data_IF_901529729481
#
_entry.id   IF_901529729481
#
_cell.length_a   1.000
_cell.length_b   1.000
_cell.length_c   1.000
_cell.angle_alpha   90.00
_cell.angle_beta   90.00
_cell.angle_gamma   90.00
#
_symmetry.space_group_name_H-M   'P 1'
#
loop_
_entity.id
_entity.type
_entity.pdbx_description
1 polymer ?
#
# COMPACT_ATOMS: atom_id res chain seq x y z
N UNK A 1 -22.12 -15.50 -19.80
CA UNK A 1 -21.34 -15.20 -20.74
C UNK A 1 -21.13 -13.65 -20.44
N UNK A 2 -19.96 -13.03 -20.08
CA UNK A 2 -19.61 -11.56 -19.75
C UNK A 2 -19.32 -11.00 -20.79
N UNK A 3 -19.70 -9.91 -21.01
CA UNK A 3 -19.45 -8.65 -22.13
C UNK A 3 -18.24 -7.73 -21.52
N UNK A 4 -17.06 -8.28 -21.99
CA UNK A 4 -16.01 -8.13 -22.19
C UNK A 4 -15.16 -7.01 -23.33
N UNK A 5 -15.20 -5.77 -22.84
CA UNK A 5 -14.12 -4.92 -23.94
C UNK A 5 -12.80 -4.92 -23.94
N UNK A 6 -12.49 -4.94 -24.97
CA UNK A 6 -10.99 -5.26 -25.26
C UNK A 6 -10.38 -4.02 -26.64
N UNK A 7 -9.08 -3.94 -26.81
CA UNK A 7 -8.28 -2.96 -27.43
C UNK A 7 -7.35 -3.55 -28.20
N UNK A 8 -8.56 -3.54 -29.66
CA UNK A 8 -7.26 -4.16 -30.93
C UNK A 8 -6.37 -4.19 -31.26
N UNK A 9 -6.64 -2.41 -31.18
CA UNK A 9 -5.46 -1.87 -31.63
C UNK A 9 -4.24 -1.11 -30.98
N UNK A 10 -3.04 -1.56 -31.20
CA UNK A 10 -1.63 -1.96 -30.45
C UNK A 10 -1.45 -0.28 -29.91
N UNK A 11 -1.58 0.73 -30.72
CA UNK A 11 -1.31 1.86 -30.53
C UNK A 11 -2.41 2.39 -29.90
N UNK A 12 -3.44 2.26 -29.20
CA UNK A 12 -4.60 2.84 -28.73
C UNK A 12 -4.52 1.71 -27.14
N UNK A 13 -3.75 0.67 -27.14
CA UNK A 13 -3.86 0.11 -25.64
C UNK A 13 -2.44 0.53 -25.26
N UNK A 14 -1.11 0.71 -25.56
CA UNK A 14 -0.41 1.18 -24.90
C UNK A 14 -0.52 2.75 -24.33
N UNK A 15 -1.56 3.94 -24.74
CA UNK A 15 -2.13 4.95 -25.15
C UNK A 15 -3.19 4.80 -23.90
N UNK A 16 -3.85 4.05 -23.63
CA UNK A 16 -4.77 3.73 -22.70
C UNK A 16 -3.84 3.06 -21.42
N UNK A 17 -2.42 2.25 -21.63
CA UNK A 17 -1.69 1.69 -20.43
C UNK A 17 -0.86 3.10 -19.74
N UNK A 18 -0.80 3.46 -20.74
CA UNK A 18 0.14 5.11 -20.12
C UNK A 18 -1.04 5.91 -19.10
N UNK A 19 -1.97 6.15 -19.88
CA UNK A 19 -3.18 6.72 -19.04
C UNK A 19 -3.00 6.15 -17.65
N UNK A 20 -3.59 4.66 -17.49
CA UNK A 20 -3.92 3.98 -16.76
C UNK A 20 -3.15 4.33 -15.47
N UNK A 21 -1.33 4.28 -15.99
CA UNK A 21 -0.22 4.46 -15.40
C UNK A 21 -0.40 5.39 -14.27
N UNK A 22 -0.38 6.65 -15.07
CA UNK A 22 -0.27 7.82 -15.05
C UNK A 22 -1.13 8.31 -14.06
N UNK A 23 -2.58 7.88 -14.15
CA UNK A 23 -3.73 8.09 -13.17
C UNK A 23 -3.33 7.55 -11.89
N UNK A 24 -2.80 6.12 -11.87
CA UNK A 24 -2.53 5.38 -10.33
C UNK A 24 -1.65 6.19 -9.97
N UNK A 25 -0.54 6.70 -10.30
CA UNK A 25 0.03 7.15 -10.08
C UNK A 25 -0.26 8.35 -9.17
N UNK A 26 -0.83 9.19 -9.94
CA UNK A 26 -1.52 10.75 -9.78
C UNK A 26 -2.37 10.47 -8.43
N UNK A 27 -3.31 9.65 -7.98
CA UNK A 27 -4.42 9.16 -7.51
C UNK A 27 -3.68 8.65 -5.99
N UNK A 28 -2.71 8.12 -6.33
CA UNK A 28 -1.61 7.79 -5.02
C UNK A 28 -0.85 8.59 -4.46
N UNK A 29 -0.32 9.78 -5.29
CA UNK A 29 0.15 11.00 -4.77
C UNK A 29 -0.70 11.95 -4.14
N UNK A 30 -2.30 11.90 -4.27
CA UNK A 30 -3.41 13.03 -3.75
C UNK A 30 -3.57 12.05 -2.41
N UNK A 31 -3.76 11.23 -1.71
CA UNK A 31 -4.16 10.14 -1.06
C UNK A 31 -2.72 10.58 0.26
N UNK A 32 -2.13 10.94 -0.39
CA UNK A 32 -0.75 11.45 0.92
C UNK A 32 -0.48 12.87 0.96
N UNK A 33 -1.61 13.45 0.55
CA UNK A 33 -1.58 14.70 0.80
C UNK A 33 -1.25 15.65 2.44
N UNK A 34 -2.61 14.71 3.17
CA UNK A 34 -2.09 14.97 4.63
C UNK A 34 -1.15 14.16 5.24
N UNK A 35 -0.24 13.20 5.19
CA UNK A 35 0.77 12.39 5.08
C UNK A 35 1.76 13.85 4.96
N UNK A 36 2.36 14.24 3.85
CA UNK A 36 3.30 14.92 3.56
C UNK A 36 3.05 16.32 4.27
N UNK A 37 1.36 17.12 4.29
CA UNK A 37 1.15 18.18 5.12
C UNK A 37 1.59 18.00 6.79
N UNK A 38 1.73 16.53 7.55
CA UNK A 38 1.21 16.51 8.70
C UNK A 38 2.62 17.51 9.85
N UNK A 39 3.68 17.48 8.66
CA UNK A 39 4.98 17.88 10.07
C UNK A 39 4.29 19.68 9.99
N UNK A 40 4.02 20.54 8.54
CA UNK A 40 3.75 21.83 8.53
C UNK A 40 2.86 22.19 9.18
N UNK A 41 1.34 21.29 9.13
CA UNK A 41 0.30 21.63 9.92
C UNK A 41 0.20 21.33 11.61
N UNK A 42 1.44 20.72 12.21
CA UNK A 42 1.67 20.78 13.58
C UNK A 42 2.06 21.70 14.09
N UNK A 43 3.40 22.06 13.03
CA UNK A 43 4.27 22.92 13.13
C UNK A 43 3.63 24.38 13.25
N UNK A 44 2.55 24.77 12.49
CA UNK A 44 1.84 26.11 12.40
C UNK A 44 0.80 26.03 13.70
N UNK A 45 0.31 25.10 14.37
CA UNK A 45 -0.42 25.02 15.35
C UNK A 45 -1.82 24.66 15.01
N UNK A 46 -2.25 24.68 13.49
CA UNK A 46 -3.67 24.02 13.14
C UNK A 46 -4.31 22.92 13.78
N UNK A 47 -3.36 22.00 13.94
CA UNK A 47 -3.50 20.90 14.25
C UNK A 47 -3.30 19.92 15.15
N UNK A 48 -3.41 18.98 16.15
CA UNK A 48 -2.22 18.28 16.82
C UNK A 48 -1.86 17.10 15.98
N UNK A 49 -0.68 16.41 16.26
CA UNK A 49 -0.34 15.07 15.95
C UNK A 49 -1.74 14.33 16.47
N UNK A 50 -2.08 14.01 17.06
CA UNK A 50 -3.33 13.07 17.20
C UNK A 50 -4.81 13.69 16.44
N UNK A 51 -4.99 14.76 15.90
CA UNK A 51 -5.93 14.98 15.00
C UNK A 51 -5.74 14.86 13.55
N UNK A 52 -4.08 14.98 13.22
CA UNK A 52 -3.86 15.29 11.67
C UNK A 52 -3.67 13.01 11.50
N UNK A 53 -3.26 12.56 12.62
CA UNK A 53 -3.28 10.93 12.52
C UNK A 53 -4.56 10.25 12.42
N UNK A 54 -5.41 10.87 13.32
CA UNK A 54 -6.87 10.77 13.27
C UNK A 54 -7.58 10.55 11.77
N UNK A 55 -7.31 12.05 10.90
CA UNK A 55 -7.75 11.90 9.64
C UNK A 55 -7.03 10.92 9.22
N UNK A 56 -5.76 10.66 8.80
CA UNK A 56 -5.58 9.68 8.02
C UNK A 56 -6.12 8.28 8.19
N UNK A 57 -6.02 8.18 9.74
CA UNK A 57 -6.45 6.78 10.02
C UNK A 57 -7.94 6.41 9.67
N UNK A 58 -9.01 7.17 9.57
CA UNK A 58 -9.74 7.18 9.24
C UNK A 58 -9.99 6.87 8.02
N UNK A 59 -9.74 8.13 6.83
CA UNK A 59 -9.47 7.93 5.60
C UNK A 59 -8.82 6.18 4.94
N UNK A 60 -8.22 5.47 5.66
CA UNK A 60 -7.27 4.44 4.80
C UNK A 60 -8.13 3.48 6.30
N UNK A 61 -9.19 3.32 6.79
CA UNK A 61 -10.18 2.53 7.48
C UNK A 61 -11.14 2.51 6.60
N UNK A 62 -11.95 3.79 6.33
CA UNK A 62 -13.13 3.51 5.13
C UNK A 62 -12.69 2.73 3.84
N UNK A 63 -11.37 3.61 3.22
CA UNK A 63 -11.01 3.20 1.92
C UNK A 63 -10.44 1.40 2.19
N UNK A 64 -10.01 1.03 3.13
CA UNK A 64 -9.89 -0.32 3.13
C UNK A 64 -11.15 -0.75 3.17
N UNK A 65 -11.97 -1.18 4.22
CA UNK A 65 -13.48 -1.78 4.02
C UNK A 65 -14.44 -1.73 2.80
N UNK A 66 -13.90 -0.59 2.24
CA UNK A 66 -14.60 -0.46 1.03
C UNK A 66 -13.81 -0.44 -0.28
N UNK A 67 -12.74 -1.14 -0.65
CA UNK A 67 -12.05 -1.94 -1.51
C UNK A 67 -12.65 -3.13 -1.83
N UNK A 68 -13.22 -3.87 -1.10
CA UNK A 68 -13.84 -5.40 -1.36
C UNK A 68 -15.13 -4.59 -2.02
N UNK A 69 -15.87 -3.72 -1.32
CA UNK A 69 -17.10 -3.43 -2.42
C UNK A 69 -16.80 -2.87 -3.87
N UNK A 70 -15.46 -2.32 -3.72
CA UNK A 70 -15.38 -1.46 -4.94
C UNK A 70 -14.85 -2.75 -6.34
N UNK A 71 -14.21 -4.04 -5.47
CA UNK A 71 -14.20 -4.85 -6.50
C UNK A 71 -15.30 -5.33 -7.56
N UNK A 72 -16.64 -5.84 -5.89
CA UNK A 72 -17.43 -6.13 -6.45
C UNK A 72 -18.29 -5.61 -7.91
N UNK A 73 -18.51 -3.90 -7.55
CA UNK A 73 -19.05 -2.95 -8.13
C UNK A 73 -18.35 -2.76 -9.29
N UNK A 74 -16.99 -3.00 -9.47
CA UNK A 74 -16.48 -2.95 -11.04
C UNK A 74 -16.23 -3.84 -11.40
N UNK A 75 -16.51 -5.11 -11.01
CA UNK A 75 -16.47 -6.30 -11.95
C UNK A 75 -18.20 -6.38 -12.83
N UNK A 76 -19.03 -5.70 -12.12
CA UNK A 76 -20.23 -5.19 -12.91
C UNK A 76 -20.68 -3.73 -13.36
N UNK A 77 -19.96 -2.97 -13.13
CA UNK A 77 -19.83 -1.93 -14.16
C UNK A 77 -18.72 -1.31 -14.68
N UNK A 78 -18.38 -0.54 -15.60
CA UNK A 78 -18.24 -0.13 -16.42
C UNK A 78 -16.82 0.29 -15.81
N UNK A 79 -15.35 -0.50 -15.88
CA UNK A 79 -14.41 0.34 -14.99
C UNK A 79 -13.65 2.01 -15.49
N UNK A 80 -14.08 1.84 -16.37
CA UNK A 80 -14.09 3.53 -16.64
C UNK A 80 -14.10 4.84 -16.57
N UNK A 81 -15.61 4.53 -15.94
CA UNK A 81 -16.62 5.53 -15.35
C UNK A 81 -16.17 5.76 -13.59
N UNK A 82 -15.77 4.50 -13.22
CA UNK A 82 -15.18 4.92 -11.58
C UNK A 82 -13.84 5.70 -11.71
N UNK A 83 -12.80 5.54 -12.27
CA UNK A 83 -11.94 6.80 -12.44
C UNK A 83 -12.66 8.11 -12.54
N UNK A 84 -13.47 8.68 -13.47
CA UNK A 84 -13.61 10.24 -13.44
C UNK A 84 -14.58 10.04 -12.51
N UNK A 85 -15.54 9.53 -12.03
CA UNK A 85 -16.06 10.04 -10.72
C UNK A 85 -15.56 9.96 -9.23
N UNK A 86 -14.22 9.46 -9.04
CA UNK A 86 -13.07 9.12 -8.14
C UNK A 86 -12.37 10.00 -8.01
N UNK A 87 -11.55 10.61 -9.37
CA UNK A 87 -10.65 11.70 -9.59
C UNK A 87 -11.69 13.58 -9.25
N UNK A 88 -13.23 13.21 -9.83
CA UNK A 88 -13.83 14.61 -9.32
C UNK A 88 -14.18 14.66 -8.36
N UNK A 89 -14.34 13.82 -7.85
CA UNK A 89 -15.04 12.98 -5.87
C UNK A 89 -13.69 13.94 -5.51
N UNK A 90 -12.56 13.04 -5.02
CA UNK A 90 -11.21 13.55 -5.03
C UNK A 90 -11.00 14.59 -4.67
N UNK A 91 -11.19 14.98 -5.92
CA UNK A 91 -10.47 16.97 -6.50
C UNK A 91 -11.27 17.56 -5.73
N UNK A 92 -12.58 17.54 -5.66
CA UNK A 92 -13.42 18.85 -4.77
C UNK A 92 -13.03 18.53 -3.40
N UNK A 93 -13.03 16.89 -2.68
CA UNK A 93 -12.74 17.05 -1.59
C UNK A 93 -11.32 17.51 -1.04
N UNK A 94 -10.48 17.66 -2.00
CA UNK A 94 -9.07 18.80 -1.83
C UNK A 94 -9.33 19.85 -1.88
N UNK A 95 -9.77 20.45 -2.95
CA UNK A 95 -10.38 21.64 -2.89
C UNK A 95 -11.16 22.33 -1.32
N UNK A 96 -12.09 21.53 -1.19
CA UNK A 96 -13.09 21.87 0.26
C UNK A 96 -11.96 21.79 1.50
N UNK A 97 -10.79 20.79 1.70
CA UNK A 97 -9.28 20.76 2.49
C UNK A 97 -8.97 22.61 2.69
N UNK A 98 -8.75 22.40 1.15
CA UNK A 98 -7.37 23.93 1.13
C UNK A 98 -8.28 25.27 1.65
N UNK A 99 -9.69 24.93 1.49
CA UNK A 99 -10.73 26.26 1.64
C UNK A 99 -10.82 26.41 3.50
N UNK A 100 -11.13 25.67 3.95
CA UNK A 100 -11.37 24.68 5.59
C UNK A 100 -10.20 24.15 6.08
N UNK A 101 -9.76 24.34 7.16
CA UNK A 101 -8.60 23.80 7.71
C UNK A 101 -9.20 23.04 8.97
N UNK A 102 -10.78 23.13 9.89
CA UNK A 102 -11.00 22.54 10.63
C UNK A 102 -11.14 21.38 10.44
N UNK A 103 -10.84 20.70 12.40
CA UNK A 103 -10.23 19.28 12.15
C UNK A 103 -11.64 18.78 11.97
N UNK A 104 -12.95 18.55 12.06
CA UNK A 104 -14.28 18.42 12.05
C UNK A 104 -14.68 17.91 10.81
N UNK A 105 -14.18 19.44 10.18
CA UNK A 105 -14.51 19.23 9.07
C UNK A 105 -13.91 18.52 7.94
N UNK A 106 -12.66 18.82 8.43
CA UNK A 106 -11.80 18.01 7.58
C UNK A 106 -11.91 16.01 7.52
N UNK A 107 -12.07 15.51 8.98
CA UNK A 107 -12.59 14.55 8.86
C UNK A 107 -13.60 13.82 8.01
N UNK A 108 -14.87 14.42 8.22
CA UNK A 108 -15.98 14.24 7.51
C UNK A 108 -15.78 14.29 5.70
N UNK A 109 -14.80 15.63 5.25
CA UNK A 109 -14.88 15.46 3.26
C UNK A 109 -13.43 14.50 3.52
N UNK A 110 -12.35 13.77 4.74
CA UNK A 110 -11.43 13.00 4.16
C UNK A 110 -11.99 11.82 4.53
N UNK A 111 -13.07 11.43 5.07
CA UNK A 111 -14.31 10.36 4.73
C UNK A 111 -14.58 10.14 3.32
N UNK A 112 -15.77 11.34 2.92
CA UNK A 112 -15.68 11.34 1.64
C UNK A 112 -14.65 11.52 0.49
N UNK A 113 -13.87 11.57 0.79
CA UNK A 113 -12.36 11.36 0.04
C UNK A 113 -12.23 9.44 -0.20
N UNK A 114 -12.01 9.21 1.48
CA UNK A 114 -11.95 7.59 0.94
C UNK A 114 -13.20 6.92 -0.21
N UNK A 115 -14.05 7.46 0.38
CA UNK A 115 -15.44 7.23 -0.60
C UNK A 115 -15.22 7.12 -1.88
N UNK A 116 -14.73 8.24 -2.42
CA UNK A 116 -14.38 8.69 -3.97
C UNK A 116 -13.88 7.71 -4.34
N UNK A 117 -12.49 7.38 -3.73
CA UNK A 117 -11.51 6.69 -4.19
C UNK A 117 -11.52 5.34 -4.12
N UNK A 118 -12.39 4.47 -3.56
CA UNK A 118 -12.45 2.77 -3.23
C UNK A 118 -12.00 2.33 -4.42
N UNK A 119 -12.84 2.67 -5.59
CA UNK A 119 -12.90 1.71 -6.68
C UNK A 119 -12.11 1.45 -7.59
N UNK A 120 -10.90 2.96 -7.69
CA UNK A 120 -9.69 3.32 -8.39
C UNK A 120 -8.73 1.48 -8.36
N UNK A 121 -8.63 1.71 -7.48
CA UNK A 121 -7.60 0.32 -7.84
C UNK A 121 -8.33 -1.24 -8.29
N UNK A 122 -9.70 -1.52 -7.92
CA UNK A 122 -9.80 -2.54 -8.65
C UNK A 122 -10.18 -2.50 -10.41
N UNK A 123 -10.74 -0.94 -10.73
CA UNK A 123 -10.79 -0.54 -11.61
C UNK A 123 -9.84 -0.18 -13.10
N UNK A 124 -8.63 0.27 -12.32
CA UNK A 124 -7.29 0.19 -12.99
C UNK A 124 -6.62 -1.01 -12.93
N UNK A 125 -6.57 -2.23 -12.68
CA UNK A 125 -6.59 -3.34 -12.42
C UNK A 125 -7.67 -4.12 -13.33
N UNK A 126 -8.58 -4.10 -13.44
CA UNK A 126 -9.29 -4.96 -14.39
C UNK A 126 -9.10 -4.44 -15.73
N UNK A 127 -8.96 -2.98 -16.02
CA UNK A 127 -8.10 -2.30 -17.35
C UNK A 127 -7.05 -2.92 -17.32
N UNK A 128 -6.13 -2.85 -17.03
CA UNK A 128 -5.00 -3.83 -17.19
C UNK A 128 -4.77 -5.42 -17.85
N UNK A 129 -6.03 -6.08 -17.19
CA UNK A 129 -5.40 -7.17 -16.97
C UNK A 129 -6.99 -7.87 -18.03
N UNK A 130 -7.83 -7.22 -18.16
CA UNK A 130 -9.17 -7.30 -19.28
C UNK A 130 -9.01 -6.66 -20.98
N UNK A 131 -8.93 -5.17 -20.90
CA UNK A 131 -9.14 -4.48 -21.73
C UNK A 131 -7.98 -4.18 -22.50
N UNK A 132 -6.82 -4.02 -22.33
CA UNK A 132 -5.20 -3.99 -22.61
C UNK A 132 -5.06 -5.11 -23.73
N UNK A 133 -4.72 -5.18 -25.10
CA UNK A 133 -3.95 -5.81 -25.83
C UNK A 133 -3.11 -7.17 -24.81
N UNK A 134 -3.53 -8.56 -25.31
CA UNK A 134 -2.91 -9.54 -24.30
C UNK A 134 -1.29 -9.48 -24.32
N UNK A 135 -0.56 -9.18 -25.53
CA UNK A 135 1.02 -8.61 -24.99
C UNK A 135 1.39 -7.56 -24.43
N UNK A 136 0.55 -6.26 -23.79
CA UNK A 136 0.90 -5.69 -23.29
C UNK A 136 0.19 -5.79 -21.49
N UNK A 137 -0.18 -6.78 -21.21
CA UNK A 137 -1.03 -7.04 -20.00
C UNK A 137 -0.33 -7.46 -18.69
N UNK A 138 0.64 -8.40 -19.14
CA UNK A 138 1.99 -8.69 -18.19
C UNK A 138 2.68 -7.57 -17.91
N UNK A 139 3.25 -7.00 -18.67
CA UNK A 139 4.09 -5.59 -18.69
C UNK A 139 3.24 -4.57 -17.93
N UNK A 140 1.90 -4.07 -18.16
CA UNK A 140 0.88 -3.39 -17.65
C UNK A 140 0.72 -4.14 -15.96
N UNK A 141 0.54 -4.78 -15.63
CA UNK A 141 0.26 -5.26 -14.22
C UNK A 141 1.66 -5.08 -13.35
N UNK A 142 2.21 -5.57 -14.10
CA UNK A 142 3.97 -5.31 -13.49
C UNK A 142 4.54 -3.91 -12.84
N UNK A 143 4.27 -3.13 -14.04
CA UNK A 143 4.28 -1.57 -14.09
C UNK A 143 3.32 -0.62 -12.67
N UNK A 144 2.25 -0.95 -13.08
CA UNK A 144 1.21 -0.26 -12.34
C UNK A 144 1.58 -0.68 -10.69
N UNK A 145 2.29 -1.87 -10.09
CA UNK A 145 2.26 -2.17 -9.19
C UNK A 145 3.34 -0.64 -8.15
N UNK A 146 4.83 -0.31 -9.12
CA UNK A 146 5.19 0.53 -8.71
C UNK A 146 4.40 2.13 -9.03
N UNK A 147 3.21 2.31 -9.49
CA UNK A 147 2.82 3.52 -9.99
C UNK A 147 1.89 3.90 -8.05
N UNK A 148 2.00 2.88 -7.17
CA UNK A 148 1.75 3.38 -5.86
C UNK A 148 3.06 4.60 -5.10
N UNK A 149 4.18 3.06 -5.26
CA UNK A 149 5.31 4.10 -4.58
C UNK A 149 5.47 5.50 -5.36
N UNK A 150 5.59 5.62 -6.47
CA UNK A 150 5.91 6.55 -7.81
C UNK A 150 5.22 7.69 -7.02
N UNK A 151 3.64 7.57 -6.91
CA UNK A 151 3.24 8.29 -6.42
C UNK A 151 3.01 9.34 -5.06
N UNK A 152 3.41 8.54 -4.35
CA UNK A 152 3.86 8.48 -2.76
C UNK A 152 5.28 9.40 -2.88
N UNK A 153 6.17 9.15 -3.54
CA UNK A 153 7.56 9.91 -3.62
C UNK A 153 7.30 11.03 -4.71
N UNK A 154 6.21 11.26 -5.30
CA UNK A 154 6.28 12.88 -6.23
C UNK A 154 5.48 13.72 -5.18
N UNK A 155 4.16 12.66 -4.17
CA UNK A 155 3.69 13.93 -3.13
C UNK A 155 5.10 14.49 -2.09
N UNK A 156 5.52 13.62 -1.18
CA UNK A 156 6.33 14.20 -0.62
C UNK A 156 7.80 15.26 -1.66
N UNK A 157 8.15 14.82 -2.83
CA UNK A 157 8.82 15.85 -3.54
C UNK A 157 8.10 17.39 -3.30
N UNK A 158 6.96 17.16 -4.04
CA UNK A 158 5.79 18.31 -4.46
C UNK A 158 6.18 19.47 -3.05
N UNK A 159 5.50 18.36 -2.14
CA UNK A 159 5.49 19.19 -0.57
C UNK A 159 6.90 19.86 0.06
N UNK A 160 8.26 19.14 -0.46
CA UNK A 160 9.41 19.99 -0.17
C UNK A 160 9.45 20.60 -0.69
N UNK A 161 9.26 20.88 -1.85
CA UNK A 161 9.86 21.70 -3.21
C UNK A 161 8.29 23.20 -2.85
N UNK A 162 7.40 23.05 -2.27
CA UNK A 162 6.61 23.97 -2.07
C UNK A 162 6.37 24.04 -0.29
N UNK A 163 7.13 24.95 0.43
CA UNK A 163 6.49 24.86 1.71
C UNK A 163 5.22 25.21 2.26
N UNK A 164 4.53 25.86 1.58
CA UNK A 164 3.58 26.06 1.80
C UNK A 164 2.11 25.03 1.40
N UNK A 165 2.00 23.79 2.88
CA UNK A 165 1.75 22.67 2.61
C UNK A 165 -0.15 23.06 1.88
N UNK A 166 -0.51 23.68 2.37
CA UNK A 166 -2.03 24.18 1.51
C UNK A 166 -2.26 24.09 -0.05
N UNK A 167 -0.93 24.43 -0.30
CA UNK A 167 -1.01 24.13 -2.52
C UNK A 167 -0.43 23.33 -2.89
N UNK A 168 -0.35 22.19 -1.57
CA UNK A 168 -0.30 20.84 -2.65
C UNK A 168 -2.23 20.30 -2.59
N UNK A 169 -2.90 20.42 -1.58
CA UNK A 169 -3.96 20.18 -1.75
C UNK A 169 -4.73 20.99 -2.97
N UNK A 170 -4.15 21.90 -3.43
CA UNK A 170 -4.39 23.14 -4.39
C UNK A 170 -4.32 22.05 -5.99
N UNK A 171 -2.76 21.96 -5.90
CA UNK A 171 -2.45 21.19 -7.06
C UNK A 171 -2.97 19.52 -7.39
N UNK A 172 -3.12 19.22 -5.91
CA UNK A 172 -4.18 18.05 -6.03
C UNK A 172 -5.52 18.00 -6.82
N UNK A 173 -6.43 18.81 -6.37
CA UNK A 173 -7.25 19.13 -6.57
C UNK A 173 -7.64 19.47 -7.90
N UNK A 174 -6.87 20.49 -8.44
CA UNK A 174 -7.18 20.70 -9.86
C UNK A 174 -6.37 19.35 -10.81
N UNK A 175 -5.10 19.26 -10.16
CA UNK A 175 -5.01 17.95 -11.25
C UNK A 175 -5.80 17.03 -11.11
N UNK A 176 -6.05 16.75 -10.33
CA UNK A 176 -7.39 15.15 -10.02
C UNK A 176 -8.26 15.86 -11.39
N UNK A 177 -9.03 16.82 -11.08
CA UNK A 177 -10.12 17.66 -12.48
C UNK A 177 -9.41 17.38 -13.47
N UNK A 178 -8.52 18.09 -13.65
CA UNK A 178 -7.64 17.92 -15.03
C UNK A 178 -7.67 16.76 -15.48
N UNK A 179 -6.94 16.01 -14.75
CA UNK A 179 -6.93 14.41 -15.51
C UNK A 179 -8.32 13.90 -15.69
N UNK A 180 -9.45 13.80 -14.82
CA UNK A 180 -10.61 13.29 -15.21
C UNK A 180 -10.83 13.91 -16.68
N UNK A 181 -10.87 15.28 -16.91
CA UNK A 181 -11.14 15.40 -18.21
C UNK A 181 -10.01 15.16 -19.64
N UNK A 182 -8.71 14.71 -19.13
CA UNK A 182 -7.85 14.42 -20.36
C UNK A 182 -8.51 12.99 -20.22
N UNK A 183 -8.69 12.11 -19.02
CA UNK A 183 -9.22 10.47 -18.94
C UNK A 183 -10.64 10.84 -20.24
N UNK A 184 -11.75 11.48 -20.06
CA UNK A 184 -12.85 11.41 -20.44
C UNK A 184 -12.32 11.86 -22.49
N UNK A 185 -11.48 12.47 -22.55
CA UNK A 185 -11.45 13.21 -23.92
C UNK A 185 -10.30 11.47 -24.36
N UNK A 186 -9.71 11.40 -23.84
CA UNK A 186 -9.10 9.74 -24.60
C UNK A 186 -9.85 8.74 -24.65
N UNK A 187 -10.60 8.86 -23.78
CA UNK A 187 -11.82 7.27 -23.87
C UNK A 187 -12.54 7.60 -25.14
N UNK A 188 -12.77 8.93 -25.37
CA UNK A 188 -13.68 9.51 -26.74
C UNK A 188 -12.71 9.16 -27.89
N UNK A 189 -11.60 9.40 -27.74
CA UNK A 189 -10.49 8.90 -29.24
C UNK A 189 -10.13 7.52 -29.61
N UNK A 190 -10.21 6.64 -27.79
CA UNK A 190 -9.74 4.85 -28.17
C UNK A 190 -11.36 4.65 -28.09
N UNK A 191 -12.39 5.11 -27.99
CA UNK A 191 -13.76 4.47 -27.89
C UNK A 191 -14.08 3.55 -29.39
N UNK A 192 -13.55 4.51 -30.54
CA UNK A 192 -13.86 3.64 -31.70
C UNK A 192 -12.45 1.91 -32.10
N UNK A 193 -12.01 1.95 -31.01
CA UNK A 193 -10.85 0.92 -31.49
C UNK A 193 -11.24 -0.28 -30.35
N UNK A 194 -12.15 0.05 -29.78
CA UNK A 194 -12.90 -0.97 -28.39
C UNK A 194 -13.90 -2.07 -29.29
N UNK A 195 -12.99 -3.17 -29.01
CA UNK A 195 -14.21 -4.41 -29.28
C UNK A 195 -14.87 -4.86 -28.59
N UNK A 196 -15.55 -5.40 -28.62
CA UNK A 196 -16.71 -6.54 -27.69
C UNK A 196 -16.74 -7.71 -27.64
N UNK A 197 -16.21 -8.19 -26.49
CA UNK A 197 -16.05 -10.01 -27.01
C UNK A 197 -17.04 -10.18 -25.76
N UNK A 198 -17.83 -11.50 -26.00
CA UNK A 198 -18.25 -12.48 -25.39
C UNK A 198 -17.89 -13.01 -24.97
N UNK A 199 -17.04 -12.78 -23.39
CA UNK A 199 -16.29 -14.16 -23.00
C UNK A 199 -17.26 -15.13 -22.01
N UNK A 200 -17.05 -15.95 -22.14
CA UNK A 200 -17.77 -16.95 -21.03
C UNK A 200 -17.56 -16.73 -19.71
N UNK A 201 -18.30 -16.41 -18.81
CA UNK A 201 -17.89 -15.91 -17.30
C UNK A 201 -16.94 -16.17 -17.49
N UNK A 202 -15.93 -15.98 -16.45
CA UNK A 202 -14.87 -16.97 -15.68
C UNK A 202 -15.22 -18.20 -15.02
N UNK A 203 -15.56 -19.26 -15.55
CA UNK A 203 -15.98 -20.27 -15.01
C UNK A 203 -15.34 -20.26 -13.50
N UNK A 204 -15.68 -20.30 -12.43
CA UNK A 204 -15.51 -20.37 -11.28
C UNK A 204 -14.13 -21.55 -11.60
N UNK A 205 -13.04 -20.95 -11.13
CA UNK A 205 -11.60 -21.43 -11.85
C UNK A 205 -12.04 -22.58 -11.78
N UNK A 206 -12.24 -23.22 -13.06
CA UNK A 206 -12.49 -24.66 -13.37
C UNK A 206 -11.00 -25.27 -13.27
N UNK A 207 -11.57 -26.02 -11.65
CA UNK A 207 -10.49 -26.53 -11.05
C UNK A 207 -10.15 -27.91 -12.55
N UNK A 208 -9.52 -27.83 -12.96
CA UNK A 208 -8.57 -28.75 -13.58
C UNK A 208 -8.49 -29.93 -13.16
N UNK A 209 -9.39 -30.86 -13.50
CA UNK A 209 -9.74 -32.21 -13.26
C UNK A 209 -8.44 -32.50 -12.26
N UNK A 210 -7.97 -32.63 -11.12
CA UNK A 210 -7.29 -33.60 -10.19
C UNK A 210 -8.33 -33.07 -8.56
N UNK A 211 -9.45 -33.35 -8.59
CA UNK A 211 -10.17 -33.36 -7.18
C UNK A 211 -10.77 -34.14 -6.75
N UNK A 212 -10.71 -35.54 -6.73
CA UNK A 212 -11.09 -36.87 -6.41
C UNK A 212 -10.97 -35.91 -4.53
N UNK A 213 -12.18 -36.42 -4.07
CA UNK A 213 -12.24 -35.85 -2.56
C UNK A 213 -11.44 -34.39 -1.89
N UNK A 214 -11.94 -33.21 -2.55
CA UNK A 214 -11.99 -32.30 -1.29
C UNK A 214 -12.77 -32.22 -0.59
N UNK A 215 -13.05 -32.61 0.78
CA UNK A 215 -13.10 -32.18 1.81
C UNK A 215 -13.29 -30.95 2.16
N UNK A 216 -14.26 -30.32 2.62
CA UNK A 216 -14.55 -28.70 3.06
C UNK A 216 -13.39 -28.49 4.36
N UNK A 217 -12.45 -28.04 3.55
CA UNK A 217 -10.52 -27.88 4.09
C UNK A 217 -10.83 -27.01 5.06
N UNK A 218 -10.75 -26.71 6.19
CA UNK A 218 -11.53 -25.74 7.22
C UNK A 218 -10.25 -24.92 7.36
N UNK A 219 -10.58 -23.60 6.44
CA UNK A 219 -9.24 -22.46 6.35
C UNK A 219 -8.94 -21.70 7.44
N UNK A 220 -9.25 -22.43 8.39
CA UNK A 220 -8.78 -21.72 10.11
C UNK A 220 -7.88 -22.64 9.96
N UNK A 221 -8.40 -24.25 10.65
CA UNK A 221 -7.15 -25.13 10.43
C UNK A 221 -6.11 -25.01 9.66
N UNK A 222 -6.16 -25.11 8.64
CA UNK A 222 -5.40 -25.01 7.21
C UNK A 222 -4.03 -23.70 7.86
N UNK A 223 -4.87 -23.03 8.06
CA UNK A 223 -4.12 -21.43 8.76
C UNK A 223 -3.02 -21.88 10.29
N UNK A 224 -3.89 -22.07 10.88
CA UNK A 224 -3.46 -22.87 12.44
C UNK A 224 -2.28 -23.68 12.09
N UNK A 225 -2.34 -24.98 11.26
CA UNK A 225 -1.50 -25.98 10.89
C UNK A 225 0.07 -25.28 10.14
N UNK A 226 -0.38 -24.26 9.45
CA UNK A 226 0.80 -23.56 8.85
C UNK A 226 1.53 -22.77 9.57
N UNK A 227 0.85 -22.13 10.98
CA UNK A 227 1.45 -20.94 11.48
C UNK A 227 1.00 -19.71 10.71
N UNK A 228 0.02 -19.74 9.92
CA UNK A 228 -0.37 -18.53 9.37
C UNK A 228 -1.06 -17.56 10.21
N UNK A 229 -1.67 -17.99 10.97
CA UNK A 229 -2.36 -16.76 12.16
C UNK A 229 -1.30 -16.13 13.26
N UNK A 230 -0.72 -17.03 13.48
CA UNK A 230 0.54 -15.78 13.88
C UNK A 230 1.14 -15.21 13.10
N UNK A 231 1.61 -15.66 11.74
CA UNK A 231 2.48 -14.61 10.65
C UNK A 231 1.15 -13.48 10.09
N UNK A 232 -0.18 -13.88 10.81
CA UNK A 232 -0.72 -12.21 10.33
C UNK A 232 -0.07 -10.96 11.25
N UNK A 233 -0.04 -11.46 12.32
CA UNK A 233 0.38 -10.88 13.84
C UNK A 233 1.63 -10.11 13.46
N UNK A 234 2.89 -10.53 12.33
CA UNK A 234 3.82 -10.56 12.24
C UNK A 234 3.71 -9.82 10.98
N UNK A 235 2.96 -9.93 9.95
CA UNK A 235 2.42 -9.01 8.88
C UNK A 235 1.79 -7.61 9.45
N UNK A 236 0.89 -8.01 10.13
CA UNK A 236 0.30 -6.40 11.13
C UNK A 236 1.45 -5.60 11.31
N UNK A 237 2.19 -6.06 12.00
CA UNK A 237 3.12 -5.47 12.44
C UNK A 237 4.38 -4.55 11.44
N UNK A 238 5.03 -5.48 10.34
CA UNK A 238 5.60 -4.91 8.93
C UNK A 238 4.45 -3.65 8.55
N UNK A 239 3.06 -3.90 8.71
CA UNK A 239 2.29 -2.98 7.98
C UNK A 239 2.58 -1.64 8.72
N UNK A 240 2.59 -1.88 9.89
CA UNK A 240 2.65 -1.01 10.56
C UNK A 240 3.90 -0.01 10.88
N UNK A 241 5.03 -0.93 10.78
CA UNK A 241 6.55 -0.21 10.61
C UNK A 241 6.27 0.74 8.75
N UNK A 242 6.07 0.25 7.75
CA UNK A 242 5.78 0.51 6.33
C UNK A 242 4.80 2.11 6.51
N UNK A 243 3.56 2.01 7.15
CA UNK A 243 2.78 3.17 7.03
C UNK A 243 3.29 4.15 8.09
N UNK A 244 3.84 3.43 9.26
CA UNK A 244 4.31 4.56 10.25
C UNK A 244 5.50 5.32 9.91
N UNK A 245 5.96 5.00 9.76
CA UNK A 245 7.41 5.76 8.78
C UNK A 245 7.43 6.45 7.15
N UNK A 246 6.23 6.13 6.61
CA UNK A 246 5.76 7.11 5.57
C UNK A 246 5.16 8.36 6.21
N UNK A 247 3.91 8.10 7.12
CA UNK A 247 3.22 9.50 7.64
C UNK A 247 4.42 10.06 8.65
N UNK A 248 4.69 9.21 9.77
CA UNK A 248 5.26 10.17 11.16
C UNK A 248 6.76 10.06 10.47
N UNK A 249 7.67 10.02 9.93
CA UNK A 249 8.68 10.02 9.80
C UNK A 249 9.72 12.22 9.57
N UNK A 250 8.93 12.53 9.03
CA UNK A 250 9.22 13.82 8.43
C UNK A 250 8.82 14.68 9.88
N UNK A 251 8.06 14.19 10.37
CA UNK A 251 7.38 14.77 12.15
C UNK A 251 8.38 14.63 12.78
N UNK A 252 8.80 13.23 13.00
CA UNK A 252 9.79 12.62 13.73
C UNK A 252 11.47 13.76 13.47
N UNK A 253 11.74 13.45 12.31
CA UNK A 253 13.20 14.12 12.17
C UNK A 253 13.01 15.92 13.05
N UNK A 254 11.51 16.56 12.61
CA UNK A 254 11.67 17.90 12.41
C UNK A 254 11.66 18.39 14.05
N UNK A 255 10.94 17.34 15.30
CA UNK A 255 10.73 16.93 15.91
C UNK A 255 11.91 17.08 16.96
N UNK A 256 13.02 16.40 16.54
CA UNK A 256 14.40 15.76 17.44
C UNK A 256 15.49 16.77 17.33
N UNK A 257 15.34 17.75 16.15
CA UNK A 257 16.53 18.28 15.59
C UNK A 257 16.39 19.62 15.38
N UNK A 258 16.49 20.18 16.46
CA UNK A 258 16.29 22.27 16.03
C UNK A 258 16.58 22.83 14.63
N UNK A 259 17.51 22.36 14.22
CA UNK A 259 18.55 22.97 12.92
C UNK A 259 17.52 22.11 11.23
N UNK A 260 16.09 21.30 11.52
CA UNK A 260 16.13 20.96 10.73
C UNK A 260 14.39 20.94 10.47
N UNK A 261 14.32 21.57 9.69
CA UNK A 261 12.31 22.82 8.93
C UNK A 261 12.22 21.26 8.89
N UNK A 262 10.46 21.54 8.64
CA UNK A 262 9.37 20.81 8.02
C UNK A 262 9.74 20.29 6.66
N UNK A 263 10.65 21.23 6.12
CA UNK A 263 10.24 21.45 4.69
C UNK A 263 11.74 20.15 4.44
N UNK A 264 13.10 20.42 4.90
CA UNK A 264 14.06 19.50 5.19
C UNK A 264 13.58 18.02 5.38
N UNK A 265 12.85 18.06 6.55
CA UNK A 265 12.58 17.02 7.23
C UNK A 265 11.79 15.71 6.26
N UNK A 266 10.98 16.69 5.52
CA UNK A 266 10.37 16.38 4.29
C UNK A 266 10.81 15.50 2.79
N UNK A 267 11.52 16.56 2.68
CA UNK A 267 12.63 16.28 1.81
C UNK A 267 13.61 15.05 2.43
N UNK A 268 14.19 14.73 3.33
CA UNK A 268 14.72 13.38 4.10
C UNK A 268 13.63 12.08 3.81
N UNK A 269 12.44 12.24 3.87
CA UNK A 269 11.74 11.34 4.13
C UNK A 269 11.75 10.78 2.80
N UNK A 270 11.93 11.63 1.62
CA UNK A 270 11.83 10.89 0.31
C UNK A 270 13.12 9.94 -0.01
N UNK A 271 14.24 9.75 0.81
CA UNK A 271 15.23 8.96 0.45
C UNK A 271 14.83 7.65 1.28
N UNK A 272 14.36 7.87 1.97
CA UNK A 272 13.50 6.49 2.45
C UNK A 272 12.23 6.03 2.28
N UNK A 273 11.45 6.70 1.03
CA UNK A 273 10.46 6.61 0.64
C UNK A 273 10.62 5.28 -0.42
N UNK A 274 11.78 6.14 -1.32
CA UNK A 274 12.76 5.70 -2.32
C UNK A 274 12.91 4.12 -1.96
N UNK A 275 14.05 3.88 -0.67
CA UNK A 275 14.57 2.30 -0.21
C UNK A 275 13.02 1.94 -0.29
N UNK A 276 12.00 2.25 0.61
CA UNK A 276 11.36 1.37 0.98
C UNK A 276 10.25 0.85 -0.56
N UNK A 277 10.30 1.93 -1.42
CA UNK A 277 10.24 1.14 -2.90
C UNK A 277 10.84 0.12 -3.66
N UNK A 278 12.06 -0.21 -3.46
CA UNK A 278 13.49 -0.75 -3.71
C UNK A 278 13.18 -2.26 -3.13
N UNK A 279 12.19 -2.24 -1.83
CA UNK A 279 12.42 -3.21 -0.68
C UNK A 279 11.61 -4.55 -1.72
N UNK A 280 10.64 -4.40 -2.54
CA UNK A 280 10.50 -5.64 -2.99
C UNK A 280 11.29 -6.33 -4.42
N UNK A 281 11.77 -5.34 -4.83
CA UNK A 281 13.22 -5.77 -5.62
C UNK A 281 14.07 -6.30 -5.01
N UNK A 282 14.77 -5.78 -4.09
CA UNK A 282 15.57 -7.02 -3.16
C UNK A 282 15.40 -8.07 -2.87
N UNK A 283 14.30 -8.14 -2.24
CA UNK A 283 13.23 -9.66 -2.06
C UNK A 283 13.27 -10.85 -3.37
N UNK A 284 12.98 -10.55 -4.48
CA UNK A 284 13.26 -10.48 -5.62
C UNK A 284 14.61 -11.05 -5.75
N UNK A 285 15.32 -10.78 -5.71
CA UNK A 285 16.97 -11.17 -5.68
C UNK A 285 17.52 -11.82 -4.95
N UNK A 286 16.79 -11.77 -3.60
CA UNK A 286 17.42 -13.25 -2.26
C UNK A 286 16.21 -14.22 -3.10
N UNK A 287 15.45 -14.44 -3.09
CA UNK A 287 14.45 -15.61 -3.32
C UNK A 287 14.56 -15.62 -5.19
N UNK A 288 14.49 -16.77 -5.62
CA UNK A 288 15.10 -18.06 -4.52
C UNK A 288 16.56 -18.63 -4.75
N UNK A 289 16.99 -17.54 -4.81
CA UNK A 289 18.85 -17.63 -5.15
C UNK A 289 19.55 -17.69 -3.93
N UNK A 290 19.26 -17.34 -2.89
CA UNK A 290 20.31 -17.51 -1.79
C UNK A 290 19.07 -18.64 -0.77
N UNK A 291 17.75 -18.22 -0.91
CA UNK A 291 16.78 -19.23 0.13
C UNK A 291 15.74 -19.20 -0.31
N UNK A 292 15.34 -20.87 -0.38
CA UNK A 292 14.03 -21.36 -0.94
C UNK A 292 12.75 -21.26 0.00
N UNK A 293 13.25 -20.91 1.18
CA UNK A 293 12.13 -21.35 2.08
C UNK A 293 11.63 -19.69 2.31
N UNK A 294 10.09 -19.28 2.25
CA UNK A 294 9.71 -17.57 2.13
C UNK A 294 10.07 -17.86 3.65
N UNK A 295 9.53 -18.26 4.65
CA UNK A 295 9.32 -18.03 5.87
C UNK A 295 11.06 -17.75 6.29
N UNK A 296 11.75 -18.86 6.24
CA UNK A 296 13.73 -18.48 6.11
C UNK A 296 14.14 -17.30 6.02
N UNK A 297 13.74 -16.56 4.38
CA UNK A 297 13.46 -15.32 4.40
C UNK A 297 13.47 -14.43 4.64
N UNK A 298 11.80 -14.31 5.29
CA UNK A 298 11.84 -13.56 6.09
C UNK A 298 12.43 -13.13 7.34
N UNK A 299 12.70 -14.23 7.89
CA UNK A 299 13.11 -14.68 9.07
C UNK A 299 14.42 -13.53 9.21
N UNK A 300 15.16 -13.89 8.65
CA UNK A 300 16.81 -13.25 7.45
C UNK A 300 16.92 -11.78 7.58
N UNK A 301 15.58 -11.42 6.62
CA UNK A 301 15.40 -10.08 6.68
C UNK A 301 14.87 -9.15 8.12
N UNK A 302 14.31 -9.81 8.85
CA UNK A 302 13.60 -9.66 10.21
C UNK A 302 14.78 -9.23 10.79
N UNK A 303 15.79 -10.28 10.81
CA UNK A 303 16.87 -10.42 11.57
C UNK A 303 17.99 -9.27 11.36
N UNK A 304 18.74 -8.94 10.00
CA UNK A 304 19.00 -7.85 9.35
C UNK A 304 18.58 -7.05 9.92
N UNK A 305 16.80 -6.24 9.60
CA UNK A 305 16.45 -5.37 9.90
C UNK A 305 16.30 -4.69 11.48
N UNK A 306 16.12 -5.44 12.39
CA UNK A 306 15.31 -5.30 13.36
C UNK A 306 17.02 -4.56 14.81
N UNK A 307 18.42 -4.79 13.86
CA UNK A 307 19.38 -3.46 14.41
C UNK A 307 18.84 -2.35 13.86
N UNK A 308 18.33 -2.10 12.58
CA UNK A 308 18.48 -1.00 12.61
C UNK A 308 17.11 -0.24 13.09
N UNK A 309 15.80 -0.76 13.42
CA UNK A 309 14.99 -0.56 13.98
C UNK A 309 15.91 0.08 15.60
N UNK A 310 16.36 -0.73 16.37
CA UNK A 310 16.57 -0.82 17.75
C UNK A 310 17.64 0.48 17.62
N UNK A 311 19.20 1.14 16.78
CA UNK A 311 19.61 2.15 16.57
C UNK A 311 18.15 3.43 16.22
N UNK A 312 17.24 3.72 16.16
CA UNK A 312 16.19 4.85 16.07
C UNK A 312 16.21 5.00 17.83
N UNK A 313 16.60 4.61 18.60
CA UNK A 313 16.90 4.77 19.91
C UNK A 313 17.95 6.13 20.08
N UNK A 314 18.46 6.41 19.25
CA UNK A 314 19.83 7.26 18.93
C UNK A 314 19.16 8.57 18.48
N UNK A 315 17.59 8.77 17.92
CA UNK A 315 17.30 9.66 17.53
C UNK A 315 17.36 10.88 18.34
N UNK A 316 17.90 11.73 18.34
CA UNK A 316 17.86 12.75 18.97
C UNK A 316 19.21 13.03 19.22
N UNK A 317 19.99 12.18 19.57
CA UNK A 317 21.58 11.82 20.03
C UNK A 317 23.04 11.94 19.29
N UNK A 318 22.70 11.66 18.05
CA UNK A 318 23.07 11.49 16.74
C UNK A 318 22.86 12.42 15.40
N UNK A 319 23.60 12.93 15.17
CA UNK A 319 23.24 13.52 13.58
C UNK A 319 22.25 12.90 12.85
N UNK A 320 20.98 14.05 11.84
CA UNK A 320 19.96 13.19 11.62
C UNK A 320 20.69 12.30 10.47
N UNK A 321 21.42 12.62 9.73
CA UNK A 321 21.73 12.13 8.58
C UNK A 321 22.34 9.98 8.86
N UNK A 322 22.48 9.55 10.10
CA UNK A 322 22.24 8.23 10.72
C UNK A 322 20.82 8.12 11.00
N UNK A 323 19.97 8.73 11.22
CA UNK A 323 18.73 8.30 11.62
C UNK A 323 18.45 8.10 9.80
N UNK A 324 18.14 8.93 9.36
CA UNK A 324 17.74 9.08 7.54
C UNK A 324 18.48 7.48 7.05
N UNK A 325 19.98 7.22 7.74
CA UNK A 325 20.38 5.87 6.85
C UNK A 325 19.81 4.85 7.69
N UNK A 326 19.66 4.61 9.22
CA UNK A 326 19.31 3.39 9.77
C UNK A 326 17.32 3.04 9.41
N UNK A 327 16.80 4.20 8.89
CA UNK A 327 15.52 4.55 8.70
C UNK A 327 15.42 3.83 7.26
N UNK A 328 16.04 4.38 6.29
CA UNK A 328 16.17 3.79 4.81
C UNK A 328 16.89 2.18 4.68
N UNK A 329 17.98 1.68 5.36
CA UNK A 329 18.01 0.54 5.54
C UNK A 329 17.11 -0.56 6.09
N UNK A 330 15.97 0.07 7.30
CA UNK A 330 15.12 -0.62 7.80
C UNK A 330 13.83 -1.21 7.05
N UNK A 331 13.57 0.34 6.20
CA UNK A 331 12.39 0.17 5.29
C UNK A 331 12.19 -0.71 4.00
N UNK A 332 13.61 -0.66 3.96
CA UNK A 332 14.10 -1.64 2.44
C UNK A 332 13.85 -3.50 3.08
N UNK A 333 14.41 -3.52 3.71
CA UNK A 333 14.39 -4.92 4.37
C UNK A 333 13.16 -5.29 4.58
N UNK A 334 12.26 -4.59 5.45
CA UNK A 334 10.84 -4.68 6.22
C UNK A 334 10.17 -4.74 4.84
N UNK A 335 10.15 -3.84 4.02
CA UNK A 335 9.34 -3.86 2.53
C UNK A 335 10.05 -5.24 1.28
N UNK A 336 11.08 -5.41 1.33
CA UNK A 336 11.71 -6.78 1.15
C UNK A 336 10.71 -7.94 0.94
N UNK A 337 10.26 -8.18 2.48
CA UNK A 337 9.38 -9.07 2.87
C UNK A 337 7.40 -9.07 2.49
N UNK A 338 7.69 -7.91 1.52
CA UNK A 338 6.10 -7.74 0.79
C UNK A 338 5.63 -8.75 0.09
N UNK A 339 7.09 -9.41 -0.79
CA UNK A 339 6.98 -10.22 -1.89
C UNK A 339 6.69 -11.42 -1.72
N UNK A 340 7.26 -11.79 -0.15
CA UNK A 340 6.70 -13.53 0.03
C UNK A 340 5.58 -14.04 0.56
N UNK A 341 5.10 -12.87 0.59
CA UNK A 341 3.47 -12.95 1.29
C UNK A 341 2.20 -13.41 0.23
N UNK A 342 2.79 -12.86 -1.40
CA UNK A 342 2.34 -13.15 -2.39
C UNK A 342 2.76 -14.75 -3.02
N UNK A 343 4.27 -15.45 -2.75
CA UNK A 343 4.86 -16.56 -2.90
C UNK A 343 3.92 -17.71 -1.71
N UNK A 344 3.84 -16.91 -0.37
CA UNK A 344 2.98 -17.86 0.98
C UNK A 344 1.41 -17.87 0.25
N UNK A 345 0.88 -17.00 -0.32
CA UNK A 345 -0.20 -16.74 -0.86
C UNK A 345 -0.93 -17.47 -2.08
N UNK A 346 -0.15 -17.81 -2.79
CA UNK A 346 0.22 -18.73 -4.12
C UNK A 346 -0.04 -20.55 -3.71
N UNK A 347 1.03 -20.64 -2.87
CA UNK A 347 0.46 -21.87 -2.40
C UNK A 347 -0.70 -22.47 -1.59
N UNK A 348 -1.45 -21.76 -1.26
CA UNK A 348 -2.87 -22.24 -0.77
C UNK A 348 -3.76 -21.76 -1.95
N UNK A 349 -3.38 -22.12 -3.13
CA UNK A 349 -4.10 -22.02 -4.43
C UNK A 349 -4.12 -23.98 -4.07
N UNK A 350 -3.69 -24.73 -3.80
CA UNK A 350 -3.72 -25.72 -3.71
C UNK A 350 -5.02 -26.57 -3.18
N UNK A 351 -5.31 -25.30 -2.36
CA UNK A 351 -7.00 -25.89 -1.32
C UNK A 351 -8.31 -24.59 -2.02
N UNK A 352 -7.80 -24.38 -2.74
CA UNK A 352 -8.39 -23.03 -3.33
C UNK A 352 -8.69 -21.51 -2.71
N UNK A 353 -7.50 -21.43 -1.72
CA UNK A 353 -7.63 -20.58 -0.34
C UNK A 353 -6.42 -19.93 -0.66
N UNK A 354 -5.75 -19.90 -2.02
CA UNK A 354 -5.10 -18.52 -1.56
C UNK A 354 -5.23 -16.89 -2.28
N UNK A 355 -6.36 -16.54 -2.26
CA UNK A 355 -7.24 -15.46 -2.67
C UNK A 355 -7.69 -15.26 -1.32
N UNK A 356 -8.25 -15.95 -0.56
CA UNK A 356 -8.48 -15.51 0.74
C UNK A 356 -7.06 -15.37 1.54
N UNK A 357 -6.16 -15.99 1.75
CA UNK A 357 -5.39 -15.30 2.21
C UNK A 357 -4.66 -14.11 2.15
N UNK A 358 -4.20 -13.57 0.60
CA UNK A 358 -4.00 -12.80 0.12
C UNK A 358 -5.12 -11.53 0.82
N UNK A 359 -6.17 -11.23 1.08
CA UNK A 359 -7.31 -10.92 1.08
C UNK A 359 -6.91 -10.99 2.97
N UNK A 360 -6.49 -11.97 3.54
CA UNK A 360 -6.34 -11.63 5.14
C UNK A 360 -4.82 -10.57 5.35
N UNK A 361 -4.01 -10.79 4.55
CA UNK A 361 -2.96 -10.10 4.65
C UNK A 361 -2.72 -8.64 3.79
N UNK A 362 -3.69 -8.19 3.00
CA UNK A 362 -4.63 -6.97 2.61
C UNK A 362 -5.50 -6.17 3.70
N UNK A 363 -5.90 -6.95 4.49
CA UNK A 363 -6.68 -6.40 5.64
C UNK A 363 -5.58 -6.50 7.25
N UNK A 364 -4.76 -6.90 7.42
CA UNK A 364 -3.86 -6.37 8.28
C UNK A 364 -3.48 -5.25 8.23
N UNK A 365 -2.34 -4.81 6.80
CA UNK A 365 -1.81 -3.69 5.81
C UNK A 365 -2.80 -2.79 5.93
N UNK A 366 -4.15 -2.72 6.37
CA UNK A 366 -5.21 -2.01 6.21
C UNK A 366 -4.96 -1.58 7.65
N UNK A 367 -4.97 -2.18 8.48
CA UNK A 367 -5.42 -2.45 10.44
C UNK A 367 -3.86 -1.85 10.76
N UNK A 368 -2.61 -2.13 10.27
CA UNK A 368 -1.65 -1.28 10.29
C UNK A 368 -1.41 0.34 10.27
N UNK A 369 -2.22 0.60 8.79
CA UNK A 369 -2.02 2.06 8.65
C UNK A 369 -3.05 2.67 9.53
N UNK A 370 -4.22 1.52 10.10
CA UNK A 370 -4.73 2.66 11.06
C UNK A 370 -4.28 2.54 12.49
N UNK A 371 -3.30 1.90 12.95
CA UNK A 371 -2.12 1.67 14.47
C UNK A 371 -1.31 2.07 14.46
N UNK A 372 -0.79 2.72 13.00
CA UNK A 372 0.29 3.68 13.18
C UNK A 372 0.10 5.08 12.72
N UNK A 373 -1.32 5.62 12.41
CA UNK A 373 -1.58 6.90 12.13
C UNK A 373 -2.82 7.25 13.57
N UNK A 374 -3.54 6.43 14.23
CA UNK A 374 -4.41 6.38 15.35
C UNK A 374 -3.59 6.12 16.52
N UNK A 375 -2.68 5.31 16.87
CA UNK A 375 -2.37 4.82 18.02
C UNK A 375 -1.01 5.25 18.53
N UNK A 376 -0.04 5.28 16.96
CA UNK A 376 1.12 6.07 17.62
C UNK A 376 1.28 7.61 17.96
N UNK A 377 0.36 8.38 16.62
CA UNK A 377 0.28 9.80 17.17
C UNK A 377 -0.03 10.09 18.41
N UNK A 378 -0.85 9.24 19.21
CA UNK A 378 -1.01 9.20 20.28
C UNK A 378 -0.32 9.57 21.21
N UNK A 379 0.19 8.08 21.11
CA UNK A 379 1.65 7.52 21.94
C UNK A 379 2.89 8.92 22.05
N UNK A 380 2.91 9.25 20.72
CA UNK A 380 4.57 10.32 20.61
C UNK A 380 3.66 11.46 21.43
N UNK A 381 2.09 12.14 21.35
CA UNK A 381 1.98 13.25 21.95
C UNK A 381 1.79 13.29 23.16
N UNK A 382 1.43 12.18 23.97
CA UNK A 382 1.39 11.82 25.40
C UNK A 382 2.85 11.30 26.08
N UNK A 383 3.65 10.66 25.16
CA UNK A 383 4.82 9.83 25.78
C UNK A 383 6.44 10.19 24.97
N UNK A 384 6.05 11.24 23.89
CA UNK A 384 7.23 11.47 23.32
C UNK A 384 7.60 10.59 22.37
N UNK A 385 8.74 10.98 21.20
CA UNK A 385 9.42 10.07 20.73
C UNK A 385 9.85 8.65 21.02
N UNK A 386 10.56 8.38 22.32
CA UNK A 386 11.79 7.73 22.55
C UNK A 386 10.96 6.78 23.70
N UNK A 387 9.75 6.77 23.77
CA UNK A 387 8.47 5.87 24.13
C UNK A 387 7.68 5.16 23.02
N UNK A 388 7.21 6.00 21.98
CA UNK A 388 6.97 5.41 20.78
C UNK A 388 8.04 4.43 19.71
N UNK A 389 9.27 4.72 19.82
CA UNK A 389 10.40 3.94 19.65
C UNK A 389 10.64 2.92 20.26
N UNK A 390 10.59 2.94 21.10
CA UNK A 390 10.62 1.95 22.37
C UNK A 390 9.46 0.92 21.88
N UNK A 391 8.10 1.40 21.95
CA UNK A 391 6.91 0.63 21.54
C UNK A 391 7.41 -0.50 19.93
N UNK A 392 7.85 0.67 19.23
CA UNK A 392 8.14 -0.38 17.77
C UNK A 392 9.53 -1.43 17.65
N UNK A 393 10.33 -0.93 19.25
CA UNK A 393 11.62 -2.30 19.29
C UNK A 393 10.82 -3.59 19.97
N UNK A 394 10.19 -3.32 20.89
CA UNK A 394 9.11 -4.49 21.74
C UNK A 394 8.46 -4.84 20.51
N UNK A 395 7.82 -4.31 19.38
CA UNK A 395 6.76 -4.89 17.99
C UNK A 395 7.90 -5.89 17.36
N UNK A 396 9.20 -5.07 17.28
CA UNK A 396 10.16 -6.15 16.15
C UNK A 396 10.70 -7.37 16.79
N UNK A 397 10.52 -6.92 18.43
CA UNK A 397 10.87 -8.63 19.00
C UNK A 397 10.48 -9.36 18.97
N UNK A 398 8.67 -8.91 19.15
CA UNK A 398 7.61 -10.03 19.62
C UNK A 398 7.76 -10.70 17.90
N UNK A 399 7.58 -9.98 16.68
CA UNK A 399 7.44 -10.35 15.14
C UNK A 399 8.59 -11.01 15.36
N UNK A 400 9.89 -11.33 15.44
CA UNK A 400 11.05 -12.31 15.75
C UNK A 400 10.92 -13.45 16.12
N UNK A 401 10.41 -13.21 17.32
CA UNK A 401 10.22 -14.31 18.33
C UNK A 401 8.96 -15.67 17.86
N UNK A 402 8.15 -14.66 17.31
CA UNK A 402 6.77 -15.43 16.53
C UNK A 402 7.14 -15.95 15.33
N UNK A 403 8.40 -15.38 14.44
CA UNK A 403 9.16 -15.74 12.87
C UNK A 403 9.29 -17.64 13.14
N UNK A 404 10.36 -17.32 14.58
CA UNK A 404 10.86 -18.97 14.87
C UNK A 404 10.18 -19.67 15.45
N UNK A 405 9.18 -19.37 15.77
CA UNK A 405 7.79 -20.31 16.35
C UNK A 405 7.02 -20.41 14.90
N UNK A 406 6.50 -20.03 13.72
CA UNK A 406 6.36 -20.16 12.66
C UNK A 406 7.55 -21.04 11.72
N UNK A 407 8.45 -20.94 11.99
CA UNK A 407 9.74 -21.92 10.99
C UNK A 407 9.52 -23.56 11.03
N UNK A 408 9.40 -23.37 12.31
CA UNK A 408 9.23 -25.43 12.06
C UNK A 408 7.87 -25.82 11.81
N UNK A 409 6.78 -24.42 11.86
CA UNK A 409 5.39 -24.92 11.69
C UNK A 409 5.53 -25.14 9.98
N UNK A 410 5.72 -24.41 9.53
CA UNK A 410 5.64 -24.05 8.07
C UNK A 410 6.61 -25.07 7.29
N UNK A 411 7.80 -25.35 8.20
CA UNK A 411 8.80 -26.33 7.61
C UNK A 411 7.80 -27.43 7.19
N UNK A 412 7.39 -28.28 8.78
CA UNK A 412 6.43 -29.42 8.20
C UNK A 412 5.28 -29.57 7.83
N UNK A 413 4.56 -27.69 7.42
CA UNK A 413 3.59 -28.22 6.97
C UNK A 413 4.12 -27.94 5.01
N UNK A 414 5.00 -27.05 4.56
CA UNK A 414 5.76 -27.70 3.22
C UNK A 414 6.16 -29.64 3.29
N UNK A 415 7.02 -29.59 4.22
CA UNK A 415 6.88 -31.38 3.71
C UNK A 415 5.96 -31.93 3.95
N UNK A 416 4.38 -32.09 4.48
CA UNK A 416 3.72 -32.98 4.57
C UNK A 416 2.97 -32.31 3.06
N UNK A 417 2.65 -31.68 2.77
CA UNK A 417 1.97 -30.79 1.20
C UNK A 417 2.67 -30.77 -0.07
N UNK A 418 3.61 -31.10 0.06
CA UNK A 418 4.70 -30.18 -1.21
C UNK A 418 5.61 -31.43 -1.40
N UNK A 419 6.02 -31.93 -0.32
CA UNK A 419 7.98 -32.57 -0.91
C UNK A 419 7.50 -34.34 -0.12
N UNK A 420 6.06 -34.87 -0.02
CA UNK A 420 6.06 -36.24 0.03
C UNK A 420 5.80 -37.02 -0.80
N UNK A 421 5.92 -36.84 -2.17
CA UNK A 421 6.22 -36.91 -3.55
C UNK A 421 6.61 -37.21 -4.43
N UNK A 422 8.12 -36.89 -3.69
CA UNK A 422 9.43 -36.93 -4.75
C UNK A 422 10.49 -37.77 -3.21
#
# INVERSE_FOLDING_TARGET
>A
MIKTRYLNNAKASILVFIAVLSTYTFISMTKQCFSSAMAFIVEEGIMTKSQTGTIVAVFFLVYGFLQLVGGMLTDRWNPTHFITFSFIGAGLCNLAVYFNQNFSFVVVVWVLNAIAQFSVWPAVFKICASMLKEEHRATALFLISYSNSLGIVINFAVAALIPHWKINFMISAVGLIAFALIWEILLFFVHPYMEEKMVEAPQKPVHTHHHENQKDVNFVALMAASGMLLFLIVYLTRAIFDNGLKTLVATMINENYDNVTPTVATALSIIILIMGALGPTLGHQIYPRFVKNEITAIILLFAIGTPFGVLLLLTGKVHYWWIVAFLSCFILLMNSTALFTNYISARFNKWGKGATLAGAFNMMSALGIVASNFVFTRVVEAFGWTTTIWSWVVLLVIANILLWIIAPMWKRFLHTHYYEHE
#
